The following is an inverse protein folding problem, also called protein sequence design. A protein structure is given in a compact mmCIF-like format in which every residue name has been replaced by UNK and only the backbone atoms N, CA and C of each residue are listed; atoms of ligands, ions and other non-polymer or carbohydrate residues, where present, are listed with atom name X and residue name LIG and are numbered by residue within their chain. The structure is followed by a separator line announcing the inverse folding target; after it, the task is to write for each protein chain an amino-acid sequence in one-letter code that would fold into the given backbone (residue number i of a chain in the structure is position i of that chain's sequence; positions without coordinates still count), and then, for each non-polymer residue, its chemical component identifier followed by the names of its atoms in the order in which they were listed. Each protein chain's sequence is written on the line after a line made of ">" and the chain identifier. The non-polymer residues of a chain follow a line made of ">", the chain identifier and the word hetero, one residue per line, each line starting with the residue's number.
data_IF_121737103878
#
_entry.id   IF_121737103878
#
_cell.length_a   1.000
_cell.length_b   1.000
_cell.length_c   1.000
_cell.angle_alpha   90.00
_cell.angle_beta   90.00
_cell.angle_gamma   90.00
#
_symmetry.space_group_name_H-M   'P 1'
#
loop_
_entity.id
_entity.type
_entity.pdbx_description
1 polymer ?
#
# COMPACT_ATOMS: atom_id res chain seq x y z
N UNK A 1 -5.26 -40.24 -51.01
CA UNK A 1 -6.93 -39.88 -50.14
C UNK A 1 -5.58 -40.27 -48.75
N UNK A 2 -5.36 -39.15 -47.77
CA UNK A 2 -5.73 -38.36 -46.82
C UNK A 2 -5.27 -39.06 -45.99
N UNK A 3 -4.79 -38.30 -44.98
CA UNK A 3 -4.40 -38.29 -43.29
C UNK A 3 -3.03 -39.35 -42.71
N UNK A 4 -2.23 -39.09 -41.75
CA UNK A 4 -2.13 -38.17 -40.80
C UNK A 4 -1.09 -36.91 -40.83
N UNK A 5 -1.19 -35.95 -40.71
CA UNK A 5 -0.14 -34.91 -40.47
C UNK A 5 0.19 -35.16 -38.94
N UNK A 6 1.73 -35.80 -38.56
CA UNK A 6 1.63 -34.94 -37.15
C UNK A 6 2.06 -34.29 -36.65
N UNK A 7 1.14 -33.00 -36.36
CA UNK A 7 1.25 -31.95 -35.81
C UNK A 7 1.95 -31.88 -34.67
N UNK A 8 3.66 -31.79 -35.35
CA UNK A 8 4.51 -31.55 -34.25
C UNK A 8 4.06 -30.27 -32.69
N UNK A 9 3.80 -30.98 -31.47
CA UNK A 9 3.41 -30.68 -30.33
C UNK A 9 4.63 -29.45 -30.10
N UNK A 10 4.16 -28.16 -30.06
CA UNK A 10 4.82 -26.94 -29.40
C UNK A 10 5.31 -27.27 -28.12
N UNK A 11 6.83 -27.22 -27.63
CA UNK A 11 6.57 -27.86 -26.24
C UNK A 11 6.46 -26.84 -25.28
N UNK A 12 5.83 -27.18 -24.96
CA UNK A 12 4.66 -27.24 -23.66
C UNK A 12 5.73 -26.44 -22.70
N UNK A 13 5.50 -25.35 -22.63
CA UNK A 13 6.57 -24.18 -21.40
C UNK A 13 7.07 -25.51 -20.22
N UNK A 14 8.02 -25.72 -19.96
CA UNK A 14 9.53 -26.41 -19.29
C UNK A 14 8.73 -25.77 -17.63
N UNK A 15 7.96 -25.01 -17.56
CA UNK A 15 7.11 -24.38 -15.95
C UNK A 15 6.11 -25.54 -15.59
N UNK A 16 5.79 -26.27 -16.62
CA UNK A 16 4.83 -27.11 -15.99
C UNK A 16 5.15 -28.55 -15.77
N UNK A 17 5.63 -29.07 -16.33
CA UNK A 17 6.80 -30.07 -16.07
C UNK A 17 7.25 -29.87 -14.45
N UNK A 18 7.62 -28.70 -14.20
CA UNK A 18 8.39 -28.62 -12.59
C UNK A 18 7.23 -28.68 -11.72
N UNK A 19 6.06 -28.30 -11.90
CA UNK A 19 4.82 -28.06 -11.11
C UNK A 19 4.13 -30.03 -10.63
N UNK A 20 4.29 -30.45 -11.43
CA UNK A 20 4.19 -31.75 -11.19
C UNK A 20 4.57 -32.59 -10.42
N UNK A 21 5.96 -32.46 -10.77
CA UNK A 21 7.13 -33.34 -10.16
C UNK A 21 7.65 -32.70 -8.96
N UNK A 22 6.51 -31.51 -8.25
CA UNK A 22 6.71 -31.30 -6.42
C UNK A 22 7.96 -30.31 -6.53
N UNK A 23 9.14 -30.11 -7.64
CA UNK A 23 10.02 -29.50 -7.30
C UNK A 23 9.64 -27.82 -7.10
N UNK A 24 9.01 -27.43 -7.23
CA UNK A 24 8.53 -25.80 -7.29
C UNK A 24 7.26 -25.86 -6.76
N UNK A 25 7.70 -25.69 -4.80
CA UNK A 25 6.28 -25.64 -4.18
C UNK A 25 5.46 -24.24 -4.83
N UNK A 26 4.25 -24.16 -4.54
CA UNK A 26 3.61 -22.55 -4.92
C UNK A 26 4.00 -21.58 -4.50
N UNK A 27 4.70 -21.59 -3.11
CA UNK A 27 5.84 -20.20 -2.51
C UNK A 27 6.55 -20.17 -3.67
N UNK A 28 7.19 -20.86 -4.30
CA UNK A 28 8.49 -20.51 -5.17
C UNK A 28 7.87 -20.16 -6.48
N UNK A 29 6.72 -20.28 -6.44
CA UNK A 29 6.25 -19.55 -7.93
C UNK A 29 5.75 -18.23 -7.75
N UNK A 30 5.39 -18.13 -6.32
CA UNK A 30 4.61 -16.75 -5.78
C UNK A 30 5.78 -16.12 -5.87
N UNK A 31 6.89 -16.46 -5.34
CA UNK A 31 7.98 -15.53 -5.32
C UNK A 31 8.73 -15.29 -6.70
N UNK A 32 8.85 -16.24 -7.44
CA UNK A 32 9.64 -16.13 -8.56
C UNK A 32 8.62 -15.51 -9.83
N UNK A 33 7.20 -15.46 -9.64
CA UNK A 33 6.38 -14.64 -10.57
C UNK A 33 6.81 -12.91 -9.91
N UNK A 34 6.29 -12.82 -8.32
CA UNK A 34 6.62 -11.43 -7.76
C UNK A 34 7.87 -10.90 -8.12
N UNK A 35 8.96 -11.62 -8.33
CA UNK A 35 10.61 -11.06 -9.11
C UNK A 35 10.13 -10.61 -10.38
N UNK A 36 9.61 -11.71 -10.98
CA UNK A 36 9.20 -10.99 -12.55
C UNK A 36 8.35 -9.73 -12.51
N UNK A 37 8.05 -9.70 -12.04
CA UNK A 37 7.10 -8.32 -11.90
C UNK A 37 7.71 -7.54 -11.68
N UNK A 38 8.53 -7.32 -10.66
CA UNK A 38 9.28 -6.85 -10.22
C UNK A 38 10.33 -6.35 -11.35
N UNK A 39 11.11 -7.29 -12.22
CA UNK A 39 11.73 -7.49 -13.08
C UNK A 39 11.42 -6.37 -14.32
N UNK A 40 10.01 -7.15 -14.75
CA UNK A 40 9.36 -6.56 -15.98
C UNK A 40 9.22 -5.32 -15.86
N UNK A 41 8.57 -4.94 -14.36
CA UNK A 41 8.06 -3.46 -14.37
C UNK A 41 9.51 -1.99 -13.55
N UNK A 42 10.86 -2.69 -13.60
CA UNK A 42 11.80 -2.43 -13.76
C UNK A 42 12.25 -2.11 -14.81
N UNK A 43 12.53 -2.73 -15.65
CA UNK A 43 12.84 -2.81 -17.47
C UNK A 43 11.71 -2.26 -17.90
N UNK A 44 10.61 -1.94 -17.19
CA UNK A 44 9.34 -0.95 -18.43
C UNK A 44 9.53 0.75 -17.90
N UNK A 45 10.31 0.73 -16.70
CA UNK A 45 10.55 1.86 -15.81
C UNK A 45 12.19 2.44 -16.61
N UNK A 46 12.77 1.63 -17.01
CA UNK A 46 14.05 1.97 -17.39
C UNK A 46 13.85 2.16 -19.12
N UNK A 47 12.95 2.00 -19.64
CA UNK A 47 12.41 2.08 -20.98
C UNK A 47 11.69 3.59 -20.93
N UNK A 48 10.84 4.05 -19.76
CA UNK A 48 10.32 5.14 -19.86
C UNK A 48 11.25 6.03 -19.40
N UNK A 49 12.17 6.12 -18.67
CA UNK A 49 13.15 7.07 -18.25
C UNK A 49 14.11 7.84 -19.28
N UNK A 50 13.78 7.64 -20.31
CA UNK A 50 14.93 8.45 -21.59
C UNK A 50 13.63 9.03 -22.02
N UNK A 51 12.59 9.28 -22.19
CA UNK A 51 11.83 10.08 -22.82
C UNK A 51 11.70 11.70 -21.82
N UNK A 52 12.05 12.84 -22.53
CA UNK A 52 11.35 14.46 -21.53
C UNK A 52 9.68 14.16 -22.09
N UNK A 53 9.29 14.31 -21.24
CA UNK A 53 8.19 14.54 -20.66
C UNK A 53 7.89 16.33 -21.03
N UNK A 54 7.60 16.61 -22.25
CA UNK A 54 7.76 18.13 -22.65
C UNK A 54 6.10 18.11 -22.20
N UNK A 55 5.67 19.11 -21.21
CA UNK A 55 4.69 19.65 -20.93
C UNK A 55 4.52 21.06 -21.18
N UNK A 56 4.06 21.39 -22.04
CA UNK A 56 4.61 23.12 -22.80
C UNK A 56 4.60 24.54 -21.98
N UNK A 57 4.66 24.21 -21.05
CA UNK A 57 5.05 25.34 -19.85
C UNK A 57 6.35 25.29 -19.14
N UNK A 58 7.52 24.39 -19.37
CA UNK A 58 8.53 24.46 -19.05
C UNK A 58 8.76 22.52 -17.91
N UNK A 59 10.00 22.44 -17.78
CA UNK A 59 10.34 20.87 -17.81
C UNK A 59 10.50 21.07 -16.08
N UNK A 60 9.07 20.97 -15.41
CA UNK A 60 8.88 20.38 -14.36
C UNK A 60 10.37 19.43 -13.92
N UNK A 61 11.30 19.02 -13.48
CA UNK A 61 11.98 17.89 -12.83
C UNK A 61 11.30 17.14 -11.78
N UNK A 62 10.65 15.51 -12.47
CA UNK A 62 10.27 14.39 -11.40
C UNK A 62 10.73 14.52 -10.89
N UNK A 63 10.38 15.16 -9.34
CA UNK A 63 11.19 14.95 -8.31
C UNK A 63 11.11 13.53 -8.00
N UNK A 64 12.48 12.82 -7.95
CA UNK A 64 12.65 11.35 -7.61
C UNK A 64 12.06 10.71 -6.36
N UNK A 65 11.58 11.96 -5.10
CA UNK A 65 11.26 11.90 -4.26
C UNK A 65 9.56 11.01 -4.08
N UNK A 66 8.37 11.46 -5.71
CA UNK A 66 7.16 11.07 -5.57
C UNK A 66 7.55 9.99 -6.45
N UNK A 67 8.40 9.11 -6.72
CA UNK A 67 8.74 8.05 -8.03
C UNK A 67 8.93 6.85 -6.92
N UNK A 68 9.85 7.31 -5.84
CA UNK A 68 10.05 6.86 -4.47
C UNK A 68 9.20 6.13 -3.38
N UNK A 69 8.43 7.47 -3.40
CA UNK A 69 7.38 7.05 -2.42
C UNK A 69 5.77 5.86 -3.44
N UNK A 70 5.67 6.12 -4.53
CA UNK A 70 4.98 5.29 -5.38
C UNK A 70 5.49 4.15 -5.41
N UNK A 71 6.93 3.85 -5.73
CA UNK A 71 6.80 2.16 -5.45
C UNK A 71 7.33 1.57 -3.89
N UNK A 72 7.77 2.12 -3.32
CA UNK A 72 7.42 1.87 -1.68
C UNK A 72 5.85 1.37 -1.55
N UNK A 73 4.78 2.16 -1.85
CA UNK A 73 3.57 2.01 -1.45
C UNK A 73 3.28 1.30 -2.78
N UNK A 74 3.53 0.90 -4.14
CA UNK A 74 3.15 -0.32 -4.82
C UNK A 74 4.11 -2.01 -4.11
N UNK A 75 5.22 -1.64 -3.55
CA UNK A 75 5.67 -2.63 -2.88
C UNK A 75 5.14 -3.30 -1.74
N UNK A 76 4.84 -2.05 -1.03
CA UNK A 76 4.02 -2.79 0.59
C UNK A 76 2.58 -3.32 0.23
N UNK A 77 1.72 -2.29 -0.75
CA UNK A 77 0.16 -3.05 -1.18
C UNK A 77 0.64 -4.17 -2.06
N UNK A 78 1.42 -4.26 -2.98
CA UNK A 78 1.30 -5.53 -3.77
C UNK A 78 2.19 -6.88 -2.85
N UNK A 79 3.08 -6.42 -1.96
CA UNK A 79 4.21 -7.50 -0.85
C UNK A 79 3.31 -7.77 0.08
N UNK A 80 2.70 -7.09 0.77
CA UNK A 80 2.03 -6.88 2.04
C UNK A 80 0.99 -8.31 2.59
N UNK A 81 0.29 -8.30 1.32
CA UNK A 81 -0.94 -9.37 0.77
C UNK A 81 -0.26 -11.03 0.96
N UNK A 82 0.45 -10.49 0.19
CA UNK A 82 1.56 -12.07 -0.14
C UNK A 82 2.17 -12.65 0.79
N UNK A 83 2.49 -11.43 1.20
CA UNK A 83 3.51 -11.83 2.70
C UNK A 83 2.81 -12.43 3.80
N UNK A 84 1.46 -11.40 4.26
CA UNK A 84 0.60 -11.67 5.49
C UNK A 84 -0.23 -13.44 4.76
N UNK A 85 -0.61 -13.39 3.29
CA UNK A 85 -0.81 -14.68 3.77
C UNK A 85 -0.01 -16.19 3.57
N UNK A 86 1.20 -15.72 2.96
CA UNK A 86 2.71 -17.00 3.65
C UNK A 86 2.55 -16.78 4.68
N UNK A 87 2.80 -15.81 5.59
CA UNK A 87 3.18 -15.88 7.12
C UNK A 87 1.77 -16.45 7.93
N UNK A 88 0.38 -16.28 7.39
CA UNK A 88 -0.88 -17.16 8.27
C UNK A 88 -0.61 -18.67 7.67
N UNK A 89 -0.53 -18.73 6.28
CA UNK A 89 -0.60 -20.44 5.94
C UNK A 89 0.82 -21.05 7.00
N UNK A 90 1.82 -20.74 6.58
CA UNK A 90 2.99 -21.03 7.05
C UNK A 90 3.12 -21.38 8.37
N UNK A 91 2.65 -20.78 9.35
CA UNK A 91 2.17 -20.62 11.03
C UNK A 91 1.14 -21.47 10.92
N UNK A 92 -0.08 -21.57 10.08
CA UNK A 92 -1.60 -22.21 9.99
C UNK A 92 -0.83 -23.94 10.18
N UNK A 93 -0.26 -23.83 8.67
CA UNK A 93 0.67 -25.09 8.80
C UNK A 93 1.46 -25.79 10.03
N UNK A 94 2.50 -24.83 10.54
CA UNK A 94 2.94 -25.63 11.80
C UNK A 94 2.43 -25.51 12.96
N UNK A 95 1.64 -24.91 12.75
CA UNK A 95 0.58 -25.08 14.05
C UNK A 95 -0.18 -26.83 14.17
N UNK A 96 -0.85 -26.97 12.95
CA UNK A 96 -1.61 -27.94 12.45
C UNK A 96 -0.72 -29.30 12.88
N UNK A 97 0.52 -29.10 12.57
CA UNK A 97 1.80 -30.20 13.11
C UNK A 97 1.92 -29.76 14.32
N UNK A 98 1.99 -28.94 15.52
CA UNK A 98 2.15 -29.25 16.42
C UNK A 98 0.81 -29.23 17.09
N UNK A 99 -0.40 -29.56 16.50
CA UNK A 99 -1.47 -29.59 17.10
C UNK A 99 -1.89 -31.10 18.36
N UNK A 100 -0.90 -32.21 17.85
CA UNK A 100 -0.83 -33.32 18.20
C UNK A 100 -0.35 -33.68 19.57
N UNK A 101 0.28 -32.60 20.02
CA UNK A 101 1.17 -31.92 21.05
C UNK A 101 0.98 -31.14 21.89
N UNK A 102 0.20 -30.50 22.00
CA UNK A 102 -1.28 -29.25 23.01
C UNK A 102 -2.19 -30.10 23.20
N UNK A 103 -2.74 -30.72 22.69
CA UNK A 103 -3.72 -31.64 23.42
C UNK A 103 -5.15 -30.27 22.62
N UNK A 104 -6.93 -31.05 22.45
CA UNK A 104 -7.82 -30.02 22.46
C UNK A 104 -8.10 -28.53 22.79
N UNK A 105 -7.08 -28.37 24.16
CA UNK A 105 -7.06 -26.99 24.61
C UNK A 105 -6.52 -25.68 24.15
N UNK A 106 -6.36 -25.95 22.62
CA UNK A 106 -6.12 -24.55 21.51
C UNK A 106 -6.47 -23.50 22.07
N UNK A 107 -7.60 -23.32 22.33
CA UNK A 107 -7.96 -21.73 22.17
C UNK A 107 -7.09 -20.43 22.61
N UNK A 108 -6.47 -20.42 23.62
CA UNK A 108 -5.17 -19.37 24.03
C UNK A 108 -4.34 -19.28 23.20
N UNK A 109 -3.84 -20.19 22.12
CA UNK A 109 -2.50 -19.80 21.22
C UNK A 109 -2.91 -19.24 20.04
N UNK A 110 -3.91 -19.76 19.20
CA UNK A 110 -5.06 -18.78 18.34
C UNK A 110 -5.28 -17.27 18.67
N UNK A 111 -5.30 -17.13 19.41
CA UNK A 111 -5.85 -15.54 19.87
C UNK A 111 -4.68 -14.99 20.15
N UNK A 112 -3.52 -15.33 20.49
CA UNK A 112 -2.32 -14.90 20.86
C UNK A 112 -1.61 -14.70 19.61
N UNK A 113 -1.96 -15.67 18.54
CA UNK A 113 -0.80 -15.28 17.04
C UNK A 113 -1.86 -14.43 16.45
N UNK A 114 -3.06 -14.44 16.48
CA UNK A 114 -4.06 -13.60 15.38
C UNK A 114 -3.87 -11.66 16.22
N UNK A 115 -3.82 -11.89 17.32
CA UNK A 115 -3.54 -10.70 18.07
C UNK A 115 -1.89 -10.05 17.83
N UNK A 116 -0.77 -11.10 17.87
CA UNK A 116 0.32 -10.38 17.06
C UNK A 116 0.55 -10.58 15.70
N UNK A 117 -0.75 -10.91 14.82
CA UNK A 117 -1.07 -10.52 13.20
C UNK A 117 -1.11 -9.22 13.01
N UNK A 118 -2.60 -8.55 13.63
CA UNK A 118 -3.02 -7.64 14.27
C UNK A 118 -2.07 -6.22 14.29
N UNK A 119 -1.23 -6.86 15.02
CA UNK A 119 0.05 -5.70 16.10
C UNK A 119 1.06 -5.44 14.87
N UNK A 120 1.52 -6.40 14.32
CA UNK A 120 2.35 -6.22 13.36
C UNK A 120 1.96 -5.47 11.99
N UNK A 121 0.51 -6.38 11.56
CA UNK A 121 -0.06 -5.35 10.44
C UNK A 121 -0.09 -4.05 10.99
N UNK A 122 -0.63 -3.63 11.59
CA UNK A 122 -0.96 -2.21 12.42
C UNK A 122 0.06 -1.44 12.28
N UNK A 123 1.25 -2.16 12.80
CA UNK A 123 2.64 -1.28 13.42
C UNK A 123 3.17 -1.37 11.70
N UNK A 124 3.31 -1.90 10.95
CA UNK A 124 3.66 -2.03 9.54
C UNK A 124 3.16 -0.72 8.47
N UNK A 125 1.70 -0.71 8.98
CA UNK A 125 1.02 0.51 8.35
C UNK A 125 1.28 1.69 8.71
N UNK A 126 1.06 1.64 10.08
CA UNK A 126 1.30 3.38 10.67
C UNK A 126 2.71 4.01 10.62
N UNK A 127 4.12 3.19 10.59
CA UNK A 127 5.10 3.50 10.62
C UNK A 127 5.37 4.53 9.42
N UNK A 128 5.26 3.68 8.19
CA UNK A 128 5.19 4.98 6.95
C UNK A 128 4.27 5.98 7.21
N UNK A 129 3.16 5.75 7.58
CA UNK A 129 2.04 7.26 7.68
C UNK A 129 2.51 8.41 9.11
N UNK A 130 3.55 7.89 9.73
CA UNK A 130 4.12 8.71 10.86
C UNK A 130 5.28 9.79 9.83
N UNK A 131 6.25 9.21 9.45
CA UNK A 131 6.63 9.86 8.37
C UNK A 131 6.30 11.03 7.59
N UNK A 132 5.05 10.19 6.55
CA UNK A 132 5.00 11.57 5.56
C UNK A 132 3.76 12.38 6.32
N UNK A 133 3.21 12.12 7.50
CA UNK A 133 2.93 13.40 8.34
C UNK A 133 3.42 14.49 8.82
N UNK A 134 4.86 13.89 9.20
CA UNK A 134 5.84 14.45 9.96
C UNK A 134 6.35 15.44 8.97
N UNK A 135 6.51 15.21 7.25
CA UNK A 135 6.95 15.86 6.75
C UNK A 135 5.80 17.05 6.16
N UNK A 136 4.35 16.29 6.28
CA UNK A 136 3.62 17.07 6.09
C UNK A 136 3.33 18.66 7.10
N UNK A 137 3.77 18.33 8.42
CA UNK A 137 3.81 19.14 9.34
C UNK A 137 4.97 20.39 9.32
N UNK A 138 5.78 19.23 8.63
CA UNK A 138 7.24 20.54 9.10
C UNK A 138 7.01 21.51 7.64
N UNK A 139 6.37 21.28 6.81
CA UNK A 139 6.31 21.79 5.17
C UNK A 139 5.04 22.77 5.79
N UNK A 140 3.82 22.85 6.56
CA UNK A 140 3.19 23.59 6.86
C UNK A 140 3.49 24.24 7.79
N UNK A 141 4.33 24.10 8.50
CA UNK A 141 5.04 25.19 9.46
C UNK A 141 5.64 26.47 8.75
N UNK A 142 6.86 25.22 8.07
CA UNK A 142 7.63 26.41 7.46
C UNK A 142 6.91 27.16 6.43
N UNK A 143 6.20 26.95 5.55
CA UNK A 143 5.30 27.91 4.79
C UNK A 143 4.26 28.77 5.87
N UNK A 144 3.42 28.49 7.03
CA UNK A 144 3.25 29.44 7.71
C UNK A 144 4.03 30.60 8.47
N UNK A 145 5.33 29.71 8.66
CA UNK A 145 6.76 30.73 9.02
C UNK A 145 6.60 31.92 8.11
N UNK A 146 6.50 31.68 6.42
CA UNK A 146 6.78 32.78 6.05
C UNK A 146 5.90 33.84 5.62
N UNK A 147 4.75 33.08 5.29
CA UNK A 147 3.76 33.82 5.49
C UNK A 147 3.22 34.88 6.62
N UNK A 148 3.80 34.49 7.36
CA UNK A 148 3.03 35.27 8.61
C UNK A 148 4.62 36.32 8.99
N UNK A 149 5.87 35.94 8.67
CA UNK A 149 7.17 37.12 7.99
C UNK A 149 6.48 37.97 7.00
N UNK A 150 6.11 37.59 6.23
CA UNK A 150 5.69 39.17 4.68
C UNK A 150 4.55 39.42 5.82
N UNK A 151 3.20 39.03 6.46
CA UNK A 151 2.30 39.96 6.78
C UNK A 151 3.05 40.71 7.66
N UNK A 152 4.06 40.45 8.54
CA UNK A 152 5.10 41.52 9.11
C UNK A 152 5.29 42.76 8.36
N UNK A 153 5.50 42.79 7.12
CA UNK A 153 6.40 43.41 5.85
C UNK A 153 7.75 42.85 5.40
N UNK A 154 8.22 41.68 5.86
CA UNK A 154 9.36 40.93 5.05
C UNK A 154 8.89 40.27 3.83
N UNK A 155 9.10 41.10 2.97
CA UNK A 155 7.91 40.51 2.00
C UNK A 155 9.31 39.65 0.81
N UNK A 156 10.95 39.73 1.80
CA UNK A 156 11.58 38.57 1.34
C UNK A 156 10.80 37.10 1.65
N UNK A 157 10.21 36.83 2.94
CA UNK A 157 10.14 35.65 3.43
C UNK A 157 9.49 34.80 2.09
N UNK A 158 8.94 35.23 1.21
CA UNK A 158 7.98 34.53 0.09
C UNK A 158 9.15 34.42 -0.93
N UNK A 159 10.64 34.51 -1.00
CA UNK A 159 11.22 33.41 -1.91
C UNK A 159 11.00 32.40 -2.46
N UNK A 160 10.65 31.94 -1.46
CA UNK A 160 10.96 30.42 -0.85
C UNK A 160 9.39 29.86 -1.40
N UNK A 161 8.61 30.40 -1.76
CA UNK A 161 6.94 30.44 -1.24
C UNK A 161 6.66 29.71 -2.69
N UNK A 162 5.89 29.31 -3.05
CA UNK A 162 5.32 28.99 -4.42
C UNK A 162 4.54 30.33 -4.57
N UNK A 163 3.84 31.47 -3.21
CA UNK A 163 3.73 32.55 -3.84
C UNK A 163 4.77 33.89 -4.68
N UNK A 164 5.81 33.38 -4.40
CA UNK A 164 7.20 34.68 -4.76
C UNK A 164 6.60 35.18 -6.20
N UNK A 165 5.90 34.13 -7.21
CA UNK A 165 5.00 34.93 -8.22
C UNK A 165 4.62 36.48 -8.40
N UNK A 166 3.76 36.13 -7.20
CA UNK A 166 2.86 37.05 -6.71
C UNK A 166 2.95 37.86 -5.52
N UNK A 167 4.47 37.77 -4.90
CA UNK A 167 4.78 38.76 -4.08
C UNK A 167 4.60 40.24 -3.82
N UNK A 168 4.62 40.75 -5.26
CA UNK A 168 4.60 42.47 -5.83
C UNK A 168 2.93 42.91 -5.90
N UNK A 169 2.04 41.76 -5.74
CA UNK A 169 0.83 42.07 -5.80
C UNK A 169 -0.25 41.63 -5.43
N UNK A 170 -0.14 40.77 -4.31
CA UNK A 170 -0.40 40.54 -2.77
C UNK A 170 -0.43 41.39 -1.90
N UNK A 171 -2.01 41.37 -1.60
CA UNK A 171 -2.14 42.46 -0.18
C UNK A 171 -2.04 41.70 0.98
N UNK A 172 -2.08 42.47 2.25
CA UNK A 172 -1.85 42.00 3.39
C UNK A 172 -3.40 41.23 3.68
N UNK A 173 -4.58 41.42 3.29
CA UNK A 173 -5.78 40.48 2.99
C UNK A 173 -5.67 39.26 2.28
N UNK A 174 -4.84 39.14 1.47
CA UNK A 174 -4.96 37.72 0.41
C UNK A 174 -3.65 37.22 1.63
N UNK A 175 -2.90 37.37 1.94
CA UNK A 175 -2.01 36.59 2.54
C UNK A 175 -2.39 36.07 3.92
N UNK A 176 -3.33 36.91 4.39
CA UNK A 176 -4.32 36.25 5.74
C UNK A 176 -5.26 35.11 4.91
N UNK A 177 -5.97 35.68 3.99
CA UNK A 177 -6.47 34.30 3.54
C UNK A 177 -5.71 32.88 2.92
N UNK A 178 -5.12 32.89 2.89
CA UNK A 178 -4.02 32.28 2.30
C UNK A 178 -3.45 31.36 3.98
N UNK A 179 -3.26 32.30 4.81
CA UNK A 179 -3.04 31.60 6.19
C UNK A 179 -3.87 30.38 6.48
N UNK A 180 -4.84 31.31 6.54
CA UNK A 180 -6.43 30.35 7.21
C UNK A 180 -6.46 28.98 6.13
N UNK A 181 -6.02 29.20 4.63
CA UNK A 181 -5.96 28.34 3.90
C UNK A 181 -5.05 27.38 4.37
N UNK A 182 -4.02 27.71 4.65
CA UNK A 182 -3.16 26.64 4.51
C UNK A 182 -3.30 25.68 6.23
N UNK A 183 -3.68 26.73 6.89
CA UNK A 183 -3.94 25.94 8.90
C UNK A 183 -5.05 24.91 8.53
N UNK A 184 -6.12 25.56 7.64
CA UNK A 184 -7.12 24.44 7.18
C UNK A 184 -6.85 23.28 6.06
N UNK A 185 -5.44 23.19 5.75
CA UNK A 185 -5.15 21.75 5.64
C UNK A 185 -4.66 20.93 6.46
N UNK A 186 -5.52 19.54 6.38
CA UNK A 186 -5.25 18.46 7.50
C UNK A 186 -4.51 18.12 6.76
N UNK A 187 -3.35 17.27 8.04
CA UNK A 187 -1.64 16.68 8.41
C UNK A 187 -1.75 15.61 7.95
N UNK A 188 -2.99 15.05 7.92
CA UNK A 188 -2.93 13.42 7.94
C UNK A 188 -3.17 12.99 6.51
N UNK A 189 -2.26 12.49 5.85
CA UNK A 189 -2.57 11.80 4.26
C UNK A 189 -3.47 10.87 3.56
N UNK A 190 -4.70 10.76 4.94
CA UNK A 190 -5.83 10.02 4.32
C UNK A 190 -7.14 10.95 4.31
N UNK A 191 -7.79 10.71 3.73
CA UNK A 191 -9.80 11.54 3.32
C UNK A 191 -10.20 10.63 4.25
N UNK A 192 -11.26 11.59 4.90
CA UNK A 192 -12.54 10.96 5.19
C UNK A 192 -12.86 9.80 4.37
N UNK A 193 -13.58 10.06 3.08
CA UNK A 193 -13.80 9.01 2.60
C UNK A 193 -13.13 7.99 2.46
N UNK A 194 -11.40 7.78 2.60
CA UNK A 194 -10.75 7.00 1.72
C UNK A 194 -10.34 6.61 3.00
N UNK A 195 -10.89 6.35 4.21
CA UNK A 195 -10.57 5.71 5.38
C UNK A 195 -12.04 5.45 5.78
N UNK A 196 -12.97 5.82 5.38
CA UNK A 196 -14.34 5.32 5.52
C UNK A 196 -14.37 3.55 4.68
N UNK A 197 -13.73 3.74 3.60
CA UNK A 197 -13.61 3.11 2.46
C UNK A 197 -12.34 1.65 2.93
N UNK A 198 -11.51 2.35 3.53
CA UNK A 198 -10.64 1.04 3.79
C UNK A 198 -10.94 0.78 5.53
N UNK A 199 -12.16 1.11 5.79
CA UNK A 199 -12.80 0.73 7.14
C UNK A 199 -13.50 -0.70 6.87
N UNK A 200 -14.73 0.07 5.70
CA UNK A 200 -15.75 -1.16 4.63
C UNK A 200 -15.07 -2.00 4.76
N UNK A 201 -13.27 -2.17 4.14
CA UNK A 201 -12.93 -3.65 3.55
C UNK A 201 -12.33 -4.20 4.41
N UNK A 202 -12.01 -3.68 5.79
CA UNK A 202 -11.34 -4.44 6.97
C UNK A 202 -12.55 -4.90 7.01
N UNK A 203 -13.99 -4.54 7.35
CA UNK A 203 -14.98 -4.62 8.47
C UNK A 203 -15.87 -5.82 7.44
N UNK A 204 -16.01 -6.07 6.26
CA UNK A 204 -16.25 -6.76 4.94
C UNK A 204 -15.92 -8.58 5.31
N UNK A 205 -14.45 -8.78 5.94
CA UNK A 205 -14.53 -9.97 5.97
C UNK A 205 -14.89 -10.50 7.47
N UNK A 206 -14.60 -9.57 8.40
CA UNK A 206 -15.27 -9.61 9.57
C UNK A 206 -16.61 -9.77 9.84
N UNK A 207 -17.60 -8.84 8.94
CA UNK A 207 -18.69 -9.04 9.12
C UNK A 207 -19.34 -10.74 8.21
N UNK A 208 -18.66 -11.32 7.28
CA UNK A 208 -18.85 -12.39 6.46
C UNK A 208 -18.43 -13.37 7.54
N UNK A 209 -17.42 -13.07 8.40
CA UNK A 209 -17.08 -14.72 9.73
C UNK A 209 -18.08 -14.42 10.77
N UNK A 210 -18.53 -13.22 11.01
CA UNK A 210 -19.16 -13.10 12.38
C UNK A 210 -20.97 -13.60 11.81
N UNK A 211 -21.23 -13.15 10.50
CA UNK A 211 -22.52 -13.66 10.05
C UNK A 211 -22.60 -15.53 9.67
N UNK A 212 -21.88 -15.51 9.63
CA UNK A 212 -21.89 -16.94 9.10
C UNK A 212 -21.98 -17.39 10.12
N UNK A 213 -21.09 -17.31 11.40
CA UNK A 213 -21.20 -18.02 12.93
C UNK A 213 -22.98 -17.68 13.28
N UNK A 214 -23.44 -16.52 13.45
CA UNK A 214 -24.28 -16.51 13.77
C UNK A 214 -25.50 -17.55 12.78
N UNK A 215 -25.60 -17.74 11.32
CA UNK A 215 -26.38 -18.24 11.02
C UNK A 215 -26.28 -19.75 11.66
N UNK A 216 -25.10 -20.00 11.39
CA UNK A 216 -24.95 -21.65 11.97
C UNK A 216 -25.68 -21.69 13.32
N UNK A 217 -25.77 -20.60 14.65
CA UNK A 217 -25.96 -20.93 15.97
C UNK A 217 -27.65 -21.07 15.97
N UNK A 218 -27.97 -20.08 15.05
CA UNK A 218 -29.70 -19.63 14.98
C UNK A 218 -30.13 -21.25 13.79
N UNK A 219 -29.61 -21.69 12.88
CA UNK A 219 -29.77 -23.58 12.58
C UNK A 219 -29.59 -24.26 13.05
N UNK A 220 -28.64 -24.71 14.02
CA UNK A 220 -28.35 -25.84 15.48
C UNK A 220 -29.60 -25.31 16.21
N UNK A 221 -30.15 -24.11 16.53
CA UNK A 221 -31.30 -24.00 17.92
C UNK A 221 -32.80 -24.33 16.99
N UNK A 222 -32.78 -24.77 15.62
CA UNK A 222 -33.99 -24.52 15.08
C UNK A 222 -34.47 -26.13 14.49
N UNK A 223 -32.49 -27.08 14.51
CA UNK A 223 -33.07 -28.27 13.86
C UNK A 223 -33.16 -29.40 15.48
N UNK A 224 -32.63 -28.94 16.92
CA UNK A 224 -32.91 -29.26 18.17
C UNK A 224 -34.00 -28.96 18.12
#
# INVERSE_FOLDING_TARGET
>A
MTSRSKTALVPALPILGAFEAGRITPFRLGVLLALAMLGARGIAFSISETGPFSTGNGTVPADLREVRIGFVLALVIGYAPAAYGWGVRSLRATLEGLRPIFGERGEPLDLALAATGIAVATTAFLLPVRGVRRRIVEEKQAELGRVRRAIRGDGGALRESPLAAWREQMAVADLLAYEARIEAVREWPFDVPTLARLLAFVLLPIGSWLGGALVEQIVSRLLD
#
